data_IF_084741213376
#
_entry.id   IF_084741213376
#
_cell.length_a   1.000
_cell.length_b   1.000
_cell.length_c   1.000
_cell.angle_alpha   90.00
_cell.angle_beta   90.00
_cell.angle_gamma   90.00
#
_symmetry.space_group_name_H-M   'P 1'
#
loop_
_entity.id
_entity.type
_entity.pdbx_description
1 polymer ?
#
# COMPACT_ATOMS: atom_id res chain seq x y z
N UNK A 1 -3.23 10.57 22.37
CA UNK A 1 -3.55 9.78 20.92
C UNK A 1 -2.62 8.12 21.58
N UNK A 2 -2.85 7.18 20.78
CA UNK A 2 -1.69 5.77 20.77
C UNK A 2 -0.62 5.90 20.22
N UNK A 3 0.55 6.17 19.96
CA UNK A 3 1.51 6.56 19.37
C UNK A 3 1.82 5.22 18.03
N UNK A 4 2.32 5.76 16.88
CA UNK A 4 2.21 4.15 15.78
C UNK A 4 4.03 3.79 16.52
N UNK A 5 3.65 2.78 15.96
CA UNK A 5 4.87 1.90 16.17
C UNK A 5 5.66 1.61 13.91
N UNK A 6 6.98 2.48 14.25
CA UNK A 6 7.28 2.54 13.10
C UNK A 6 8.58 2.23 12.89
N UNK A 7 8.76 1.51 11.56
CA UNK A 7 9.91 1.10 10.99
C UNK A 7 10.40 2.21 10.14
N UNK A 8 11.54 2.65 11.08
CA UNK A 8 12.08 3.68 9.80
C UNK A 8 13.55 3.13 9.13
N UNK A 9 14.02 3.08 7.80
CA UNK A 9 14.83 2.43 7.11
C UNK A 9 15.45 3.78 6.21
N UNK A 10 16.54 4.44 6.77
CA UNK A 10 17.36 5.20 5.83
C UNK A 10 18.94 4.89 6.46
N UNK A 11 20.05 5.24 5.30
CA UNK A 11 20.99 5.26 5.38
C UNK A 11 21.62 6.66 6.32
N UNK A 12 21.41 7.48 5.57
CA UNK A 12 22.17 8.99 6.82
C UNK A 12 21.43 8.87 7.99
N UNK A 13 22.60 8.88 8.73
CA UNK A 13 21.98 8.62 10.69
C UNK A 13 21.85 10.11 10.94
N UNK A 14 22.07 11.32 10.36
CA UNK A 14 22.04 12.51 10.31
C UNK A 14 20.30 12.75 10.21
N UNK A 15 20.32 12.41 9.05
CA UNK A 15 18.60 12.66 8.77
C UNK A 15 17.73 11.61 9.52
N UNK A 16 17.77 10.28 9.60
CA UNK A 16 17.92 9.42 10.58
C UNK A 16 17.16 9.83 12.37
N UNK A 17 18.13 11.05 12.84
CA UNK A 17 18.51 11.35 13.92
C UNK A 17 17.07 12.34 13.69
N UNK A 18 17.19 13.13 13.35
CA UNK A 18 16.20 14.12 12.94
C UNK A 18 14.71 13.53 12.58
N UNK A 19 14.38 13.22 11.54
CA UNK A 19 13.27 12.21 11.66
C UNK A 19 12.70 11.35 12.76
N UNK A 20 13.52 10.70 13.68
CA UNK A 20 13.56 9.85 14.82
C UNK A 20 12.89 10.93 16.23
N UNK A 21 13.64 12.20 16.22
CA UNK A 21 13.28 12.97 17.26
C UNK A 21 12.12 13.51 17.04
N UNK A 22 11.65 13.66 15.67
CA UNK A 22 10.14 14.35 15.31
C UNK A 22 9.20 13.48 15.86
N UNK A 23 9.23 12.30 15.00
CA UNK A 23 8.40 11.22 15.36
C UNK A 23 8.11 10.95 17.30
N UNK A 24 9.46 10.44 17.96
CA UNK A 24 9.35 10.21 19.19
C UNK A 24 8.89 11.91 19.85
N UNK A 25 8.68 13.03 19.59
CA UNK A 25 8.53 13.90 20.10
C UNK A 25 6.75 14.21 19.67
N UNK A 26 6.34 13.42 18.59
CA UNK A 26 4.82 13.07 18.26
C UNK A 26 4.17 11.81 19.10
N UNK A 27 4.85 11.27 20.08
CA UNK A 27 4.68 9.99 20.68
C UNK A 27 4.72 8.95 20.14
N UNK A 28 5.05 8.57 19.06
CA UNK A 28 5.70 7.72 18.22
C UNK A 28 6.80 6.86 18.62
N UNK A 29 6.84 5.52 18.47
CA UNK A 29 7.55 4.83 18.66
C UNK A 29 8.64 4.20 17.32
N UNK A 30 9.74 4.66 17.18
CA UNK A 30 10.64 4.29 16.11
C UNK A 30 11.73 3.46 16.30
N UNK A 31 11.59 1.92 15.21
CA UNK A 31 12.82 1.34 15.26
C UNK A 31 13.37 1.64 13.98
N UNK A 32 14.45 2.50 14.05
CA UNK A 32 15.39 2.61 13.08
C UNK A 32 16.51 1.50 11.90
N UNK A 33 16.87 1.64 11.06
CA UNK A 33 17.55 0.37 10.68
C UNK A 33 18.55 1.18 9.44
N UNK A 34 19.52 1.17 9.59
CA UNK A 34 20.39 2.22 8.40
C UNK A 34 20.97 1.35 7.21
N UNK A 35 19.86 0.18 6.86
CA UNK A 35 20.33 -0.72 5.90
C UNK A 35 19.15 -1.04 4.98
N UNK A 36 19.00 -1.66 3.46
CA UNK A 36 17.96 -2.02 3.27
C UNK A 36 17.66 -3.50 3.90
N UNK A 37 18.83 -4.41 4.04
CA UNK A 37 18.69 -5.20 4.27
C UNK A 37 18.05 -6.00 5.90
N UNK A 38 18.69 -5.14 6.38
CA UNK A 38 17.77 -4.70 7.93
C UNK A 38 16.54 -4.74 7.95
N UNK A 39 16.17 -3.45 7.52
CA UNK A 39 15.42 -3.17 6.90
C UNK A 39 14.10 -4.40 6.60
N UNK A 40 14.49 -4.88 5.51
CA UNK A 40 13.61 -6.29 4.93
C UNK A 40 13.27 -6.83 5.74
N UNK A 41 14.46 -7.17 6.73
CA UNK A 41 14.48 -8.70 7.71
C UNK A 41 13.43 -8.42 8.88
N UNK A 42 13.98 -7.32 9.49
CA UNK A 42 12.83 -6.30 10.51
C UNK A 42 11.24 -6.36 9.89
N UNK A 43 11.16 -5.74 8.79
CA UNK A 43 9.79 -6.07 8.60
C UNK A 43 9.12 -7.05 8.17
N UNK A 44 9.64 -8.29 8.07
CA UNK A 44 9.66 -9.30 8.19
C UNK A 44 9.08 -10.29 9.44
N UNK A 45 9.46 -9.12 10.48
CA UNK A 45 9.62 -10.41 11.91
C UNK A 45 8.95 -9.31 12.77
N UNK A 46 8.82 -8.35 12.94
CA UNK A 46 8.17 -7.66 13.87
C UNK A 46 7.09 -7.31 13.42
N UNK A 47 5.97 -6.82 13.96
CA UNK A 47 5.11 -5.70 13.56
C UNK A 47 5.07 -4.25 13.38
N UNK A 48 4.64 -3.44 12.47
CA UNK A 48 4.28 -2.32 12.71
C UNK A 48 3.47 -1.62 11.75
N UNK A 49 3.08 -0.34 12.46
CA UNK A 49 1.97 0.43 12.25
C UNK A 49 1.79 0.61 10.36
N UNK A 50 3.48 1.51 10.35
CA UNK A 50 3.81 1.47 8.90
C UNK A 50 5.06 1.99 9.09
N UNK A 51 5.68 1.78 7.32
CA UNK A 51 7.11 1.73 6.93
C UNK A 51 7.43 2.91 7.03
N UNK A 52 8.57 3.33 6.96
CA UNK A 52 8.90 4.87 6.20
C UNK A 52 10.44 4.16 5.89
N UNK A 53 10.33 4.18 4.40
CA UNK A 53 11.62 3.81 3.35
C UNK A 53 12.25 4.76 2.26
N UNK A 54 13.42 4.94 2.63
CA UNK A 54 14.23 5.45 1.94
C UNK A 54 14.35 4.99 0.01
N UNK A 55 14.34 5.32 -0.74
CA UNK A 55 14.31 4.95 -1.57
C UNK A 55 15.78 4.71 -2.40
N UNK A 56 16.63 5.75 -2.25
CA UNK A 56 18.46 5.37 -2.42
C UNK A 56 19.48 4.82 -1.12
N UNK A 57 19.16 3.79 -0.50
CA UNK A 57 19.55 2.99 -0.44
C UNK A 57 20.85 2.53 -0.54
N UNK A 58 22.26 2.04 -0.09
CA UNK A 58 23.47 2.08 -0.18
C UNK A 58 23.85 0.57 -0.94
N UNK A 59 22.67 -0.52 -0.69
CA UNK A 59 23.22 -2.01 -0.38
C UNK A 59 21.56 -2.88 -1.25
N UNK A 60 20.59 -2.30 -0.69
CA UNK A 60 18.95 -2.56 -2.17
C UNK A 60 18.53 -1.16 -1.94
N UNK A 61 18.11 -1.37 -3.33
CA UNK A 61 16.86 0.08 -3.94
C UNK A 61 16.13 -0.43 -2.57
N UNK A 62 14.98 1.20 -2.49
CA UNK A 62 13.84 0.58 -1.71
C UNK A 62 12.53 0.68 -2.60
N UNK A 63 12.84 0.42 -3.86
CA UNK A 63 11.87 -0.14 -4.34
C UNK A 63 11.79 -1.77 -4.41
N UNK A 64 13.02 -2.27 -5.01
CA UNK A 64 13.59 -3.52 -4.81
C UNK A 64 12.81 -4.05 -2.82
N UNK A 65 13.13 -3.40 -2.10
CA UNK A 65 12.75 -3.97 -0.83
C UNK A 65 10.96 -3.78 -0.49
N UNK A 66 10.37 -2.64 -0.98
CA UNK A 66 9.26 -2.76 -1.44
C UNK A 66 8.55 -3.63 -2.09
N UNK A 67 9.24 -3.90 -3.55
CA UNK A 67 8.62 -5.57 -4.24
C UNK A 67 8.45 -6.97 -3.07
N UNK A 68 9.73 -6.88 -2.59
CA UNK A 68 10.26 -8.43 -1.67
C UNK A 68 9.24 -8.26 -0.84
N UNK A 69 8.96 -6.99 -0.21
CA UNK A 69 7.72 -7.02 1.02
C UNK A 69 6.27 -7.56 0.69
N UNK A 70 6.08 -6.96 -0.65
CA UNK A 70 4.92 -7.54 -1.08
C UNK A 70 5.09 -8.98 -2.05
N UNK A 71 5.60 -9.38 -1.96
CA UNK A 71 5.47 -11.05 -2.65
C UNK A 71 5.85 -11.90 -1.84
N UNK A 72 6.38 -11.57 0.02
CA UNK A 72 6.55 -12.11 1.18
C UNK A 72 5.12 -11.73 1.70
N UNK A 73 4.24 -10.79 1.55
CA UNK A 73 2.97 -10.81 2.11
C UNK A 73 2.59 -10.14 3.20
N UNK A 74 3.67 -8.99 3.24
CA UNK A 74 3.85 -8.16 4.24
C UNK A 74 3.06 -7.07 4.22
N UNK A 75 1.27 -6.88 4.31
CA UNK A 75 0.54 -5.94 3.98
C UNK A 75 1.01 -4.63 4.71
N UNK A 76 1.77 -4.24 5.96
CA UNK A 76 2.76 -2.71 6.40
C UNK A 76 2.31 -1.76 5.53
N UNK A 77 1.30 -0.31 5.76
CA UNK A 77 1.83 0.28 5.21
C UNK A 77 2.72 0.79 4.91
N UNK A 78 3.47 1.85 3.05
CA UNK A 78 4.69 1.94 2.91
C UNK A 78 5.32 3.31 2.77
N UNK A 79 4.96 4.46 3.19
CA UNK A 79 5.70 5.45 2.92
C UNK A 79 6.76 5.42 2.42
N UNK A 80 7.37 5.56 1.11
CA UNK A 80 8.57 5.96 0.47
C UNK A 80 8.70 7.51 0.20
N UNK A 81 10.03 7.55 0.96
CA UNK A 81 11.22 8.97 0.72
C UNK A 81 11.52 8.86 -0.39
N UNK A 82 11.37 9.81 -1.36
CA UNK A 82 13.08 9.94 -2.42
C UNK A 82 13.28 11.40 -2.31
N UNK A 83 14.75 11.46 -3.04
CA UNK A 83 15.10 13.07 -3.44
C UNK A 83 14.93 13.52 -4.71
N UNK A 84 13.94 13.07 -5.36
CA UNK A 84 13.28 13.34 -6.79
C UNK A 84 11.85 13.79 -6.73
N UNK A 85 11.97 14.79 -6.80
CA UNK A 85 10.61 15.40 -7.13
C UNK A 85 9.80 15.14 -8.30
N UNK A 86 10.35 13.86 -9.24
CA UNK A 86 9.88 13.72 -10.74
C UNK A 86 8.89 12.93 -10.54
N UNK A 87 7.36 13.23 -11.27
CA UNK A 87 6.02 12.38 -11.70
C UNK A 87 6.43 11.23 -11.95
N UNK A 88 7.69 10.89 -12.75
CA UNK A 88 7.89 9.39 -13.37
C UNK A 88 8.60 8.43 -11.92
N UNK A 89 9.18 9.07 -10.70
CA UNK A 89 9.39 8.35 -9.70
C UNK A 89 8.25 8.07 -8.48
N UNK A 90 7.72 8.86 -9.29
CA UNK A 90 5.92 8.73 -7.95
C UNK A 90 5.20 7.60 -8.46
N UNK A 91 4.85 8.02 -9.84
CA UNK A 91 4.39 6.48 -10.38
C UNK A 91 5.00 5.65 -10.52
N UNK A 92 6.34 5.07 -10.55
CA UNK A 92 6.85 4.00 -10.28
C UNK A 92 7.43 3.58 -8.86
N UNK A 93 7.03 4.15 -7.85
CA UNK A 93 7.00 4.01 -6.66
C UNK A 93 5.69 3.80 -6.48
N UNK A 94 4.53 3.97 -6.67
CA UNK A 94 3.30 3.23 -6.74
C UNK A 94 3.17 2.45 -7.47
N UNK A 95 3.46 1.89 -8.67
CA UNK A 95 4.00 1.02 -9.38
C UNK A 95 4.47 -0.68 -8.59
N UNK A 96 5.33 0.03 -7.83
CA UNK A 96 5.93 -0.96 -7.12
C UNK A 96 5.14 -1.57 -5.76
N UNK A 97 4.38 -0.87 -5.55
CA UNK A 97 3.19 -1.00 -4.45
C UNK A 97 3.45 -0.23 -3.36
N UNK A 98 4.02 1.14 -3.38
CA UNK A 98 4.06 2.48 -2.36
C UNK A 98 2.58 2.35 -2.32
N UNK A 99 2.01 2.66 -0.72
CA UNK A 99 0.94 2.83 -0.19
C UNK A 99 0.74 4.54 -0.62
N UNK A 100 1.71 5.42 -0.11
CA UNK A 100 2.52 6.77 -0.50
C UNK A 100 3.31 6.87 -0.29
N UNK A 101 4.11 8.05 -0.95
CA UNK A 101 4.89 8.90 -1.40
C UNK A 101 5.37 9.81 -0.66
N UNK A 102 6.47 10.89 -0.37
CA UNK A 102 7.36 11.90 0.42
C UNK A 102 8.66 12.59 -0.44
N UNK A 103 8.37 13.43 -1.12
CA UNK A 103 9.67 14.09 -1.55
C UNK A 103 10.56 14.66 -0.53
N UNK A 104 11.81 14.13 -0.73
CA UNK A 104 12.70 14.87 -0.62
C UNK A 104 13.30 16.36 -1.05
N UNK A 105 13.66 17.24 -0.04
CA UNK A 105 12.92 17.85 1.37
C UNK A 105 11.43 17.82 1.29
N UNK A 106 10.93 17.72 3.06
CA UNK A 106 9.78 17.38 3.35
C UNK A 106 9.61 18.59 4.42
N UNK A 107 8.71 19.02 5.24
CA UNK A 107 7.99 19.29 6.29
C UNK A 107 7.94 18.39 7.53
N UNK A 108 7.99 18.68 8.59
CA UNK A 108 7.75 17.23 9.46
C UNK A 108 6.01 17.49 9.54
N UNK A 109 5.45 18.52 9.69
CA UNK A 109 4.18 18.32 9.70
C UNK A 109 3.58 17.27 8.66
N UNK A 110 3.97 17.47 7.50
CA UNK A 110 3.85 16.83 6.25
C UNK A 110 3.89 15.26 6.31
N UNK A 111 5.14 14.81 7.13
CA UNK A 111 5.49 13.76 7.12
C UNK A 111 4.66 12.87 8.30
N UNK A 112 4.05 13.51 9.26
CA UNK A 112 3.28 13.04 10.54
C UNK A 112 1.82 12.59 9.44
N UNK A 113 1.63 13.89 9.10
CA UNK A 113 0.09 13.78 8.61
C UNK A 113 0.20 12.75 7.32
N UNK A 114 1.08 12.24 6.97
CA UNK A 114 0.85 11.01 5.67
C UNK A 114 1.21 9.92 6.64
N UNK A 115 1.76 10.03 7.66
CA UNK A 115 1.79 8.68 8.59
C UNK A 115 0.74 8.42 9.42
N UNK A 116 -0.33 9.29 9.31
CA UNK A 116 -1.52 9.27 10.06
C UNK A 116 -2.55 8.70 9.10
N UNK A 117 -2.41 9.35 8.05
CA UNK A 117 -3.83 9.24 7.05
C UNK A 117 -3.16 7.41 6.39
N UNK A 118 -1.76 7.39 6.75
CA UNK A 118 -1.96 5.49 6.25
C UNK A 118 -2.38 4.43 7.43
N UNK A 119 -1.91 5.08 8.34
CA UNK A 119 -2.10 4.32 9.98
C UNK A 119 -3.63 4.54 10.20
N UNK A 120 -4.50 5.45 9.67
CA UNK A 120 -6.17 5.33 9.34
C UNK A 120 -6.72 4.67 8.30
N UNK A 121 -5.62 4.56 7.48
CA UNK A 121 -6.33 3.63 6.45
C UNK A 121 -6.34 1.82 6.76
N UNK A 122 -5.34 1.39 7.14
CA UNK A 122 -4.67 0.42 7.89
C UNK A 122 -6.00 -0.15 9.30
N UNK A 123 -5.51 1.06 9.93
CA UNK A 123 -6.50 0.23 10.99
C UNK A 123 -7.61 0.33 11.57
N UNK A 124 -8.87 0.85 10.60
CA UNK A 124 -10.14 0.63 10.43
C UNK A 124 -10.99 1.47 11.54
N UNK A 125 -10.61 2.03 11.69
CA UNK A 125 -11.41 2.48 12.78
C UNK A 125 -12.90 3.32 12.21
N UNK A 126 -13.93 2.98 11.91
CA UNK A 126 -15.37 3.68 12.73
C UNK A 126 -16.38 2.74 11.79
N UNK A 127 -17.42 2.00 12.19
CA UNK A 127 -18.57 1.65 11.82
C UNK A 127 -19.12 0.76 10.50
N UNK A 128 -19.00 -0.29 10.36
CA UNK A 128 -19.75 -1.23 9.74
C UNK A 128 -20.67 -1.18 8.24
N UNK A 129 -19.46 -0.88 7.20
CA UNK A 129 -20.40 -1.84 6.21
C UNK A 129 -19.52 -3.33 5.47
N UNK A 130 -20.40 -4.66 5.70
CA UNK A 130 -19.96 -5.43 4.99
C UNK A 130 -20.64 -5.48 3.68
N UNK A 131 -19.68 -5.50 2.79
CA UNK A 131 -19.97 -5.50 1.07
C UNK A 131 -19.76 -6.69 0.79
N UNK A 132 -20.62 -7.52 0.40
CA UNK A 132 -20.61 -8.72 -0.06
C UNK A 132 -21.19 -9.18 -1.40
N UNK A 133 -20.46 -9.89 -2.04
CA UNK A 133 -20.62 -10.21 -3.78
C UNK A 133 -19.84 -11.75 -4.26
N UNK A 134 -21.25 -12.44 -4.28
CA UNK A 134 -20.97 -14.23 -4.73
C UNK A 134 -19.77 -14.73 -3.22
N UNK A 135 -18.79 -14.91 -3.77
CA UNK A 135 -17.81 -15.63 -2.14
C UNK A 135 -16.96 -14.63 -2.09
N UNK A 136 -17.16 -13.47 -2.33
CA UNK A 136 -16.26 -12.23 -1.77
C UNK A 136 -16.86 -11.05 -0.02
N UNK A 137 -16.21 -11.42 0.69
CA UNK A 137 -16.43 -10.29 1.06
C UNK A 137 -15.76 -9.06 1.67
N UNK A 138 -15.87 -8.19 1.90
CA UNK A 138 -15.26 -6.61 1.77
C UNK A 138 -15.58 -5.86 4.02
N UNK A 139 -14.86 -6.41 4.48
CA UNK A 139 -15.41 -5.15 5.78
C UNK A 139 -14.52 -3.82 5.88
N UNK A 140 -15.32 -3.29 5.24
CA UNK A 140 -15.12 -1.78 4.64
C UNK A 140 -14.80 -0.73 6.07
N UNK A 141 -14.63 -1.63 7.12
CA UNK A 141 -14.27 -0.46 8.41
C UNK A 141 -12.95 -0.81 9.17
N UNK A 142 -13.20 -2.48 9.07
CA UNK A 142 -11.68 -3.41 9.84
C UNK A 142 -10.57 -3.27 8.45
N UNK A 143 -11.04 -2.93 7.69
CA UNK A 143 -9.92 -3.07 5.95
C UNK A 143 -9.87 -4.56 5.67
N UNK A 144 -10.70 -5.60 6.47
CA UNK A 144 -10.55 -6.83 5.82
C UNK A 144 -11.25 -7.19 4.76
N UNK A 145 -10.69 -8.20 3.99
CA UNK A 145 -11.33 -9.02 2.90
C UNK A 145 -11.40 -10.75 3.15
N UNK A 146 -12.17 -11.06 2.41
CA UNK A 146 -12.56 -12.82 2.29
C UNK A 146 -13.01 -13.31 1.24
N UNK A 147 -12.66 -13.88 0.63
CA UNK A 147 -13.37 -14.82 -0.29
C UNK A 147 -13.47 -16.15 0.04
N UNK A 148 -14.52 -16.87 0.23
CA UNK A 148 -15.34 -18.18 0.56
C UNK A 148 -14.66 -18.28 2.35
N UNK A 149 -14.90 -17.41 3.10
CA UNK A 149 -14.65 -17.44 3.92
C UNK A 149 -12.81 -17.45 4.33
N UNK A 150 -12.31 -17.53 3.80
CA UNK A 150 -10.55 -17.49 3.87
C UNK A 150 -10.26 -15.84 3.47
N UNK A 151 -9.61 -15.44 4.93
CA UNK A 151 -9.15 -14.56 4.83
C UNK A 151 -7.73 -13.68 3.49
N UNK A 152 -8.19 -12.66 2.80
CA UNK A 152 -7.19 -12.05 1.99
C UNK A 152 -6.27 -11.43 2.66
N UNK A 153 -4.77 -11.68 2.44
CA UNK A 153 -3.83 -10.86 2.98
C UNK A 153 -3.58 -9.51 2.07
N UNK A 154 -4.46 -8.49 1.96
CA UNK A 154 -4.36 -6.96 0.94
C UNK A 154 -3.23 -6.49 1.46
N UNK A 155 -2.84 -5.92 0.88
CA UNK A 155 -1.79 -4.24 1.47
C UNK A 155 -2.98 -3.41 1.38
N UNK A 156 -2.62 -2.01 2.12
CA UNK A 156 -3.51 -1.36 2.13
C UNK A 156 -3.85 -0.59 0.86
N UNK A 157 -3.02 -0.84 -0.37
CA UNK A 157 -3.44 -0.35 -1.60
C UNK A 157 -4.57 -1.16 -2.92
N UNK A 158 -3.73 -2.50 -2.52
CA UNK A 158 -4.95 -3.53 -2.82
C UNK A 158 -6.18 -3.76 -2.06
N UNK A 159 -5.97 -3.27 -1.20
CA UNK A 159 -7.49 -3.69 -0.23
C UNK A 159 -8.68 -2.33 -0.70
N UNK A 160 -8.24 -1.18 -1.36
CA UNK A 160 -8.08 -0.18 -1.77
C UNK A 160 -9.35 -0.29 -2.95
N UNK A 161 -8.49 -1.20 -4.32
CA UNK A 161 -8.48 -1.36 -5.22
C UNK A 161 -9.68 -2.62 -5.02
N UNK A 162 -9.61 -3.69 -4.40
CA UNK A 162 -10.88 -4.34 -4.15
C UNK A 162 -11.82 -3.87 -3.69
N UNK A 163 -11.91 -2.73 -2.75
CA UNK A 163 -12.93 -2.15 -2.10
C UNK A 163 -13.68 -1.21 -3.42
N UNK A 164 -12.97 -0.69 -3.73
CA UNK A 164 -13.51 -0.48 -5.44
C UNK A 164 -14.64 -1.10 -6.12
N UNK A 165 -13.92 -2.52 -6.26
CA UNK A 165 -14.60 -3.48 -7.39
C UNK A 165 -15.70 -3.70 -6.46
N UNK A 166 -15.64 -3.94 -5.14
CA UNK A 166 -16.98 -4.23 -4.32
C UNK A 166 -17.94 -3.14 -4.66
N UNK A 167 -17.76 -2.17 -4.66
CA UNK A 167 -18.31 -0.86 -4.63
C UNK A 167 -19.30 -0.83 -6.17
N UNK A 168 -18.30 -1.49 -7.17
CA UNK A 168 -18.44 -1.58 -8.35
C UNK A 168 -19.03 -2.90 -8.87
N UNK A 169 -19.53 -3.96 -8.26
CA UNK A 169 -19.33 -5.33 -8.16
C UNK A 169 -20.26 -5.73 -9.58
N UNK A 170 -19.62 -6.49 -10.59
CA UNK A 170 -20.12 -6.91 -11.91
C UNK A 170 -20.07 -5.65 -12.75
N UNK A 171 -20.01 -4.25 -12.72
CA UNK A 171 -19.65 -3.52 -13.77
C UNK A 171 -18.40 -3.63 -14.16
N UNK A 172 -18.21 -2.99 -15.39
CA UNK A 172 -16.70 -2.65 -16.25
C UNK A 172 -16.02 -1.44 -15.15
N UNK A 173 -14.91 -1.85 -14.78
CA UNK A 173 -14.34 -0.32 -14.09
C UNK A 173 -13.09 -0.41 -15.30
N UNK A 174 -12.89 1.16 -15.82
CA UNK A 174 -12.38 1.34 -16.37
C UNK A 174 -11.10 1.88 -15.66
N UNK A 175 -9.57 1.90 -16.37
CA UNK A 175 -8.35 2.35 -16.34
C UNK A 175 -8.73 3.49 -15.46
N UNK A 176 -9.25 4.48 -16.06
CA UNK A 176 -9.21 5.95 -15.88
C UNK A 176 -10.09 5.92 -14.79
N UNK A 177 -11.29 5.12 -14.43
CA UNK A 177 -12.37 5.59 -13.13
C UNK A 177 -10.83 4.75 -11.96
N UNK A 178 -10.49 4.10 -11.99
CA UNK A 178 -9.36 3.49 -10.92
C UNK A 178 -8.24 4.93 -10.92
N UNK A 179 -7.46 5.24 -11.83
CA UNK A 179 -6.42 6.16 -11.54
C UNK A 179 -7.42 7.21 -10.83
N UNK A 180 -8.39 8.15 -11.16
CA UNK A 180 -9.07 9.27 -10.68
C UNK A 180 -9.78 8.49 -9.24
N UNK A 181 -10.32 7.51 -8.94
CA UNK A 181 -11.00 7.48 -7.90
C UNK A 181 -9.89 6.26 -6.68
N UNK A 182 -9.28 5.27 -7.37
CA UNK A 182 -7.89 5.11 -6.27
C UNK A 182 -6.57 5.76 -6.32
N UNK A 183 -6.25 6.25 -6.90
CA UNK A 183 -5.18 6.74 -7.43
C UNK A 183 -5.37 8.41 -6.68
N UNK A 184 -6.16 9.06 -7.00
CA UNK A 184 -6.59 10.11 -6.81
C UNK A 184 -5.49 11.00 -7.84
N UNK A 185 -5.88 10.73 -9.17
CA UNK A 185 -4.85 11.20 -10.31
C UNK A 185 -5.67 11.91 -10.95
N UNK A 186 -5.62 12.89 -11.48
CA UNK A 186 -6.05 13.79 -12.33
C UNK A 186 -6.16 13.41 -13.99
N UNK A 187 -4.96 12.53 -14.05
CA UNK A 187 -4.36 11.95 -15.57
C UNK A 187 -3.40 10.84 -15.39
N UNK A 188 -3.65 10.22 -16.89
CA UNK A 188 -2.97 8.72 -16.91
C UNK A 188 -1.63 9.27 -17.39
N UNK A 189 -0.81 8.67 -16.05
CA UNK A 189 0.61 8.60 -16.03
C UNK A 189 1.48 7.87 -17.04
N UNK A 190 0.93 7.05 -18.21
CA UNK A 190 1.36 6.39 -19.36
C UNK A 190 2.19 5.09 -18.17
N UNK A 191 1.89 4.64 -17.37
CA UNK A 191 2.52 3.90 -16.40
C UNK A 191 2.06 2.50 -15.98
N UNK A 192 2.60 1.35 -16.06
CA UNK A 192 1.42 0.22 -15.63
C UNK A 192 0.94 -0.06 -14.24
N UNK A 193 0.85 1.51 -13.42
CA UNK A 193 0.35 1.25 -12.16
C UNK A 193 -0.91 0.37 -12.11
N UNK A 194 -1.56 0.85 -12.76
CA UNK A 194 -3.17 -0.17 -12.53
C UNK A 194 -2.67 -1.61 -13.03
N UNK A 195 -2.15 -2.07 -13.97
CA UNK A 195 -2.08 -3.50 -14.82
C UNK A 195 -1.45 -4.00 -13.30
N UNK A 196 -0.44 -3.57 -12.66
CA UNK A 196 0.69 -4.48 -12.43
C UNK A 196 0.05 -4.70 -10.70
N UNK A 197 -1.02 -3.41 -10.15
CA UNK A 197 -1.58 -3.71 -9.04
C UNK A 197 -2.60 -4.78 -9.19
N UNK A 198 -3.58 -4.49 -10.36
CA UNK A 198 -4.46 -5.66 -10.65
C UNK A 198 -3.91 -6.91 -11.16
N UNK A 199 -2.61 -7.13 -11.34
CA UNK A 199 -1.95 -8.53 -11.44
C UNK A 199 -1.61 -8.83 -9.63
N UNK A 200 -1.39 -7.84 -8.88
CA UNK A 200 -1.22 -8.89 -7.64
C UNK A 200 -2.73 -8.95 -6.88
N UNK A 201 -3.13 -8.20 -6.93
CA UNK A 201 -4.80 -8.25 -6.75
C UNK A 201 -5.54 -9.90 -7.06
N UNK A 202 -5.51 -9.94 -8.33
CA UNK A 202 -5.71 -11.35 -8.82
C UNK A 202 -5.39 -11.78 -7.81
N UNK A 203 -4.00 -12.13 -7.73
CA UNK A 203 -3.21 -13.51 -7.19
C UNK A 203 -3.42 -13.64 -6.21
N UNK A 204 -3.82 -12.38 -5.23
CA UNK A 204 -4.62 -12.74 -4.24
C UNK A 204 -6.15 -13.38 -3.98
N UNK A 205 -6.44 -12.90 -5.19
CA UNK A 205 -8.06 -13.19 -5.27
C UNK A 205 -8.27 -14.79 -5.32
N UNK A 206 -7.15 -15.16 -6.60
CA UNK A 206 -6.96 -16.38 -7.30
C UNK A 206 -6.53 -17.28 -6.37
N UNK A 207 -5.73 -17.29 -5.47
CA UNK A 207 -4.80 -18.28 -4.92
C UNK A 207 -5.55 -19.43 -4.06
N UNK A 208 -5.75 -20.50 -4.39
CA UNK A 208 -6.01 -21.44 -3.94
C UNK A 208 -7.78 -21.85 -4.09
N UNK A 209 -7.94 -21.43 -5.24
CA UNK A 209 -9.37 -21.47 -6.04
C UNK A 209 -9.37 -21.64 -7.89
N UNK A 210 -10.22 -22.27 -8.38
CA UNK A 210 -10.01 -22.65 -9.59
C UNK A 210 -10.79 -21.79 -10.24
N UNK A 211 -11.29 -20.62 -9.38
CA UNK A 211 -12.63 -19.69 -10.80
C UNK A 211 -11.64 -18.15 -10.59
N UNK A 212 -11.95 -17.83 -11.54
CA UNK A 212 -11.33 -16.62 -11.60
C UNK A 212 -12.33 -15.43 -11.04
N UNK A 213 -11.66 -14.39 -10.66
CA UNK A 213 -12.23 -13.50 -9.46
C UNK A 213 -11.88 -11.67 -10.45
N UNK A 214 -11.21 -11.84 -11.25
CA UNK A 214 -11.13 -10.64 -12.47
C UNK A 214 -10.67 -10.90 -13.38
N UNK A 215 -12.12 -10.46 -14.53
CA UNK A 215 -11.85 -10.64 -15.41
C UNK A 215 -11.59 -9.07 -16.34
N UNK A 216 -10.27 -9.44 -17.55
CA UNK A 216 -10.05 -8.41 -18.26
C UNK A 216 -10.98 -7.94 -19.47
N UNK A 217 -11.27 -6.73 -19.67
CA UNK A 217 -12.20 -6.90 -20.64
C UNK A 217 -11.36 -5.96 -22.11
N UNK A 218 -10.96 -6.51 -22.49
CA UNK A 218 -9.93 -5.63 -23.55
C UNK A 218 -10.35 -4.31 -24.05
N UNK A 219 -9.38 -3.63 -23.93
CA UNK A 219 -9.67 -2.39 -24.21
C UNK A 219 -10.79 -1.52 -23.74
N UNK A 220 -10.92 -2.01 -22.74
CA UNK A 220 -12.12 -0.92 -21.58
C UNK A 220 -11.37 -1.35 -20.15
N UNK A 221 -11.23 -2.26 -19.23
CA UNK A 221 -11.52 -2.39 -18.07
C UNK A 221 -10.70 -3.66 -17.41
N UNK A 222 -11.72 -3.73 -16.08
CA UNK A 222 -11.70 -4.90 -15.45
C UNK A 222 -13.08 -5.33 -15.10
N UNK A 223 -13.52 -6.37 -14.44
CA UNK A 223 -14.79 -6.82 -13.39
C UNK A 223 -14.28 -7.93 -12.78
N UNK A 224 -14.84 -7.60 -11.62
CA UNK A 224 -15.39 -8.45 -10.42
C UNK A 224 -16.43 -9.69 -10.80
N UNK A 225 -15.96 -10.64 -10.80
CA UNK A 225 -16.57 -11.61 -10.89
C UNK A 225 -17.27 -12.52 -9.46
N UNK A 226 -18.44 -13.04 -9.49
CA UNK A 226 -18.85 -13.66 -8.31
C UNK A 226 -18.17 -14.51 -7.50
N UNK A 227 -16.94 -15.01 -8.35
CA UNK A 227 -15.58 -16.03 -7.84
C UNK A 227 -16.60 -17.61 -7.61
N UNK A 228 -17.92 -17.96 -8.18
CA UNK A 228 -18.67 -18.87 -7.89
C UNK A 228 -18.11 -20.16 -9.14
#
# INVERSE_FOLDING_TARGET
MVGLNILYVEDDARVAQDVQDLLRGNGDTVTWEGTGAGGLLRAGRDRYDVIVLDRMLPDIDGMTILARLRESGVGTPVLLLSALGRTVDRAEGLDAGADDYLAKPFEGEELLARLRALHRRSSGREHSAVIIFGTFECHVKARTAFRANRHLALSPKEFELFRYFMENAGEVVTREMLLRDVWKMSFDPQTNVVDVNIGRLRRKLEDGFDKPALETIWGTGYRLLEGR
#
